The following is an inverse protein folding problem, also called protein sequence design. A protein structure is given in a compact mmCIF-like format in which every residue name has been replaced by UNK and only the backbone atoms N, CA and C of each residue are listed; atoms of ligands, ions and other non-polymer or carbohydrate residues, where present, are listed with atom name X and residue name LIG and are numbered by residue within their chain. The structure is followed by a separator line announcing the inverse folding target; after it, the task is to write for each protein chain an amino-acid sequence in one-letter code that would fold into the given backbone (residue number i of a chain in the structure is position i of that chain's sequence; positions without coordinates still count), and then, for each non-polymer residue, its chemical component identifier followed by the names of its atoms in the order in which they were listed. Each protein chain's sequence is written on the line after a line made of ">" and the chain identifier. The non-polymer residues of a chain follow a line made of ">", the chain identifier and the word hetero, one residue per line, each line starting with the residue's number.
data_IF_631575421830
#
_entry.id   IF_631575421830
#
_cell.length_a   1.000
_cell.length_b   1.000
_cell.length_c   1.000
_cell.angle_alpha   90.00
_cell.angle_beta   90.00
_cell.angle_gamma   90.00
#
_symmetry.space_group_name_H-M   'P 1'
#
loop_
_entity.id
_entity.type
_entity.pdbx_description
1 polymer ?
#
# COMPACT_ATOMS: atom_id res chain seq x y z
N UNK A 1 2.37 -30.22 -17.75
CA UNK A 1 3.33 -30.71 -16.74
C UNK A 1 4.21 -29.71 -16.41
N UNK A 2 3.68 -29.09 -14.82
CA UNK A 2 4.32 -28.03 -14.13
C UNK A 2 5.84 -27.97 -14.27
N UNK A 3 6.69 -26.60 -14.47
CA UNK A 3 8.38 -26.50 -14.56
C UNK A 3 8.44 -25.79 -13.33
N UNK A 4 9.14 -26.37 -12.43
CA UNK A 4 9.92 -25.80 -11.64
C UNK A 4 11.02 -24.50 -11.71
N UNK A 5 10.96 -23.43 -11.15
CA UNK A 5 11.36 -22.51 -11.43
C UNK A 5 12.33 -22.14 -9.46
N UNK A 6 13.36 -21.82 -9.51
CA UNK A 6 14.23 -20.83 -9.16
C UNK A 6 13.95 -19.56 -8.71
N UNK A 7 14.79 -18.54 -8.02
CA UNK A 7 14.72 -17.20 -7.69
C UNK A 7 14.36 -16.29 -9.28
N UNK A 8 15.94 -16.79 -9.75
CA UNK A 8 15.85 -16.15 -11.24
C UNK A 8 14.71 -16.17 -12.01
N UNK A 9 14.39 -17.61 -12.16
CA UNK A 9 13.66 -18.12 -13.42
C UNK A 9 11.93 -17.52 -12.77
N UNK A 10 11.96 -17.19 -11.95
CA UNK A 10 10.27 -16.75 -10.85
C UNK A 10 10.51 -15.34 -11.54
N UNK A 11 11.73 -14.59 -11.51
CA UNK A 11 11.86 -13.24 -11.41
C UNK A 11 11.39 -12.51 -13.52
N UNK A 12 12.05 -13.60 -14.04
CA UNK A 12 11.95 -13.40 -15.47
C UNK A 12 10.64 -13.85 -15.82
N UNK A 13 9.84 -15.37 -15.32
CA UNK A 13 8.90 -15.83 -15.85
C UNK A 13 7.62 -14.42 -15.31
N UNK A 14 7.56 -14.15 -14.19
CA UNK A 14 6.82 -12.79 -13.89
C UNK A 14 6.72 -11.77 -14.95
N UNK A 15 7.79 -10.93 -15.52
CA UNK A 15 7.89 -10.44 -16.40
C UNK A 15 7.37 -10.58 -17.58
N UNK A 16 7.94 -11.90 -17.93
CA UNK A 16 7.12 -12.60 -19.62
C UNK A 16 5.32 -12.91 -18.91
N UNK A 17 4.87 -13.12 -18.36
CA UNK A 17 3.32 -13.27 -17.56
C UNK A 17 3.15 -11.80 -17.84
N UNK A 18 3.62 -10.61 -17.37
CA UNK A 18 3.09 -9.59 -17.45
C UNK A 18 2.88 -9.03 -18.87
N UNK A 19 4.33 -9.23 -19.99
CA UNK A 19 4.23 -8.75 -20.69
C UNK A 19 3.73 -9.81 -21.59
N UNK A 20 2.86 -10.77 -21.83
CA UNK A 20 1.90 -11.78 -22.25
C UNK A 20 0.83 -11.61 -22.37
N UNK A 21 0.26 -11.33 -21.48
CA UNK A 21 -1.43 -10.95 -20.96
C UNK A 21 -1.71 -10.05 -21.92
N UNK A 22 -3.01 -10.27 -22.37
CA UNK A 22 -3.65 -9.74 -23.52
C UNK A 22 -5.01 -9.00 -22.80
N UNK A 23 -5.87 -10.64 -22.33
CA UNK A 23 -7.18 -10.27 -21.70
C UNK A 23 -7.15 -10.16 -20.08
N UNK A 24 -6.63 -10.76 -19.54
CA UNK A 24 -6.60 -10.81 -18.15
C UNK A 24 -4.76 -10.83 -17.46
N UNK A 25 -4.46 -9.99 -16.06
CA UNK A 25 -3.78 -10.31 -15.54
C UNK A 25 -4.18 -10.18 -13.77
N UNK A 26 -3.62 -11.62 -13.18
CA UNK A 26 -4.09 -11.06 -11.51
C UNK A 26 -2.14 -10.95 -10.86
N UNK A 27 -2.00 -10.46 -10.04
CA UNK A 27 -1.08 -10.09 -9.54
C UNK A 27 -1.08 -10.13 -7.80
N UNK A 28 -1.17 -11.44 -7.03
CA UNK A 28 -1.71 -11.65 -6.07
C UNK A 28 -0.26 -12.15 -5.22
N UNK A 29 -0.29 -10.85 -4.07
CA UNK A 29 0.67 -10.97 -3.55
C UNK A 29 0.79 -10.14 -2.28
N UNK A 30 0.87 -10.52 -0.87
CA UNK A 30 0.81 -10.17 0.63
C UNK A 30 1.29 -8.53 0.59
N UNK A 31 2.88 -8.49 0.75
CA UNK A 31 3.65 -7.02 0.32
C UNK A 31 3.47 -6.63 -1.60
N UNK A 32 2.82 -5.29 -1.72
CA UNK A 32 2.96 -4.83 -2.94
C UNK A 32 4.13 -3.94 -3.02
N UNK A 33 5.09 -4.03 -3.79
CA UNK A 33 6.37 -3.40 -4.04
C UNK A 33 7.43 -3.26 -5.16
N UNK A 34 6.81 -2.55 -6.23
CA UNK A 34 6.36 -2.73 -7.79
C UNK A 34 7.73 -2.01 -8.19
N UNK A 35 8.94 -2.56 -8.79
CA UNK A 35 10.14 -2.39 -9.34
C UNK A 35 9.72 -1.63 -10.46
N UNK A 36 10.24 -0.48 -10.76
CA UNK A 36 10.39 0.51 -11.97
C UNK A 36 9.98 -0.44 -13.75
N UNK A 37 10.61 -1.54 -13.59
CA UNK A 37 10.60 -2.55 -14.50
C UNK A 37 8.99 -3.57 -14.63
N UNK A 38 8.40 -3.29 -13.82
CA UNK A 38 7.01 -3.47 -13.32
C UNK A 38 5.59 -2.45 -13.46
N UNK A 39 5.96 -1.38 -13.01
CA UNK A 39 5.38 -0.10 -13.28
C UNK A 39 5.17 0.20 -14.51
N UNK A 40 6.51 -0.14 -15.32
CA UNK A 40 5.94 0.30 -17.41
C UNK A 40 5.76 -0.43 -17.80
N UNK A 41 5.73 -2.19 -17.28
CA UNK A 41 4.77 -2.84 -18.00
C UNK A 41 3.34 -3.04 -17.50
N UNK A 42 2.73 -2.24 -16.31
CA UNK A 42 1.55 -2.13 -15.92
C UNK A 42 0.64 -0.99 -17.29
N UNK A 43 2.07 -0.02 -17.44
CA UNK A 43 1.49 1.03 -18.17
C UNK A 43 1.09 0.64 -19.39
N UNK A 44 2.06 -0.41 -19.93
CA UNK A 44 1.73 -1.16 -21.18
C UNK A 44 0.30 -1.36 -21.46
N UNK A 45 0.28 -2.54 -20.39
CA UNK A 45 -1.24 -3.22 -19.74
C UNK A 45 -1.80 -2.03 -19.92
N UNK A 46 -2.25 -1.00 -19.36
CA UNK A 46 -3.11 0.36 -19.51
C UNK A 46 -3.92 0.53 -20.92
N UNK A 47 -2.22 0.80 -21.65
CA UNK A 47 -2.44 1.33 -22.87
C UNK A 47 -3.04 0.23 -23.50
N UNK A 48 -3.10 -1.31 -24.03
CA UNK A 48 -3.46 -2.20 -24.05
C UNK A 48 -5.06 -2.91 -23.72
N UNK A 49 -4.92 -1.94 -22.88
CA UNK A 49 -6.47 -2.13 -22.06
C UNK A 49 -6.76 -3.51 -21.56
N UNK A 50 -5.94 -4.09 -21.02
CA UNK A 50 -6.21 -5.48 -20.24
C UNK A 50 -6.56 -5.20 -19.15
N UNK A 51 -7.62 -6.24 -18.21
CA UNK A 51 -8.11 -6.47 -17.29
C UNK A 51 -7.36 -6.77 -15.92
N UNK A 52 -6.41 -5.68 -15.24
CA UNK A 52 -5.71 -6.15 -14.20
C UNK A 52 -6.02 -5.98 -13.12
N UNK A 53 -5.99 -7.07 -12.04
CA UNK A 53 -6.61 -7.47 -10.68
C UNK A 53 -5.28 -7.79 -10.16
N UNK A 54 -5.29 -6.89 -9.01
CA UNK A 54 -3.81 -7.05 -8.06
C UNK A 54 -4.84 -7.26 -6.83
N UNK A 55 -4.24 -8.56 -5.67
CA UNK A 55 -4.89 -8.84 -4.56
C UNK A 55 -3.43 -8.63 -3.64
N UNK A 56 -3.60 -7.95 -2.62
CA UNK A 56 -2.50 -7.30 -1.72
C UNK A 56 -3.27 -7.49 0.31
N UNK A 57 -2.32 -7.71 0.64
CA UNK A 57 -2.89 -7.60 2.39
C UNK A 57 -1.84 -7.19 3.28
N UNK A 58 -0.85 -7.36 3.73
CA UNK A 58 -0.02 -6.91 4.49
C UNK A 58 1.08 -6.04 4.35
N UNK A 59 1.00 -4.67 4.10
CA UNK A 59 1.43 -3.01 3.56
C UNK A 59 0.65 -1.94 3.39
N UNK A 60 0.74 -0.92 4.18
CA UNK A 60 0.27 0.36 3.77
C UNK A 60 0.89 0.51 2.56
N UNK A 61 0.75 0.10 0.78
CA UNK A 61 1.69 0.66 0.15
C UNK A 61 2.38 2.24 0.08
N UNK A 62 3.42 2.37 -0.30
CA UNK A 62 3.33 3.62 -0.22
C UNK A 62 2.86 4.68 -1.29
N UNK A 63 2.66 5.66 -0.56
CA UNK A 63 1.98 6.75 -1.12
C UNK A 63 2.00 6.99 -2.70
N UNK A 64 3.09 7.53 -3.67
CA UNK A 64 3.20 6.97 -4.80
C UNK A 64 3.09 5.87 -5.09
N UNK A 65 3.08 4.67 -4.62
CA UNK A 65 3.23 3.42 -5.31
C UNK A 65 1.46 3.10 -5.47
N UNK A 66 0.45 3.82 -4.15
CA UNK A 66 -1.05 3.40 -4.59
C UNK A 66 -1.41 4.60 -5.80
N UNK A 67 -1.06 6.03 -5.51
CA UNK A 67 -1.34 7.11 -6.47
C UNK A 67 -0.77 6.30 -7.90
N UNK A 68 0.13 5.75 -7.96
CA UNK A 68 0.57 5.35 -9.36
C UNK A 68 -0.22 3.91 -10.01
N UNK A 69 -0.85 3.09 -9.41
CA UNK A 69 -1.83 2.41 -9.11
C UNK A 69 -3.16 2.77 -9.71
N UNK A 70 -3.44 3.64 -8.44
CA UNK A 70 -5.25 4.72 -8.80
C UNK A 70 -5.28 5.16 -9.84
N UNK A 71 -4.33 5.40 -10.68
CA UNK A 71 -4.27 6.24 -11.91
C UNK A 71 -4.51 5.19 -13.35
N UNK A 72 -4.38 4.18 -13.12
CA UNK A 72 -4.13 3.02 -14.19
C UNK A 72 -5.86 2.87 -14.01
N UNK A 73 -6.60 2.99 -15.26
CA UNK A 73 -7.94 2.36 -15.47
C UNK A 73 -8.49 0.81 -15.34
N UNK A 74 -7.56 0.00 -16.29
CA UNK A 74 -7.78 -0.77 -16.31
C UNK A 74 -7.00 -1.75 -15.26
N UNK A 75 -6.11 -1.14 -14.36
CA UNK A 75 -5.82 -1.86 -12.51
C UNK A 75 -6.97 -1.88 -11.93
N UNK A 76 -7.43 -2.31 -10.94
CA UNK A 76 -8.25 -2.55 -9.86
C UNK A 76 -7.24 -3.39 -8.54
N UNK A 77 -7.86 -3.11 -7.33
CA UNK A 77 -6.91 -3.38 -6.60
C UNK A 77 -8.13 -4.06 -5.25
N UNK A 78 -7.74 -5.35 -4.53
CA UNK A 78 -8.14 -5.56 -3.74
C UNK A 78 -7.44 -5.71 -2.88
N UNK A 79 -8.42 -5.52 -1.37
CA UNK A 79 -6.86 -5.76 0.16
C UNK A 79 -8.09 -7.26 0.70
N UNK A 80 -7.07 -7.91 1.16
CA UNK A 80 -7.03 -8.87 1.46
C UNK A 80 -6.72 -8.87 3.05
N UNK A 81 -7.50 -8.93 3.92
CA UNK A 81 -6.25 -8.79 5.44
C UNK A 81 -5.42 -9.99 5.75
N UNK A 82 -6.06 -11.51 5.85
CA UNK A 82 -4.76 -12.50 6.15
C UNK A 82 -4.89 -12.84 4.76
N UNK A 83 -4.38 -12.24 3.36
CA UNK A 83 -3.42 -12.67 2.42
C UNK A 83 -2.24 -13.04 3.00
N UNK A 84 -1.94 -14.08 2.63
CA UNK A 84 -0.36 -14.72 2.32
C UNK A 84 0.44 -15.72 0.78
N UNK A 85 -0.66 -15.49 0.33
CA UNK A 85 -0.54 -16.24 -1.33
C UNK A 85 0.20 -15.67 -1.62
N UNK A 86 1.22 -15.86 -2.56
CA UNK A 86 1.65 -15.26 -3.99
C UNK A 86 1.71 -16.29 -5.06
N UNK A 87 0.91 -15.93 -6.04
CA UNK A 87 0.37 -16.21 -7.11
C UNK A 87 0.49 -15.42 -8.11
N UNK A 88 0.76 -15.44 -9.55
CA UNK A 88 0.80 -14.13 -10.98
C UNK A 88 0.15 -15.60 -12.36
N UNK A 89 -0.66 -14.98 -12.34
CA UNK A 89 -1.35 -15.83 -13.50
C UNK A 89 -1.99 -14.76 -14.42
N UNK A 90 -1.93 -14.75 -15.97
CA UNK A 90 -2.49 -14.45 -16.95
C UNK A 90 -3.45 -15.58 -17.79
N UNK A 91 -3.91 -15.27 -18.81
CA UNK A 91 -5.20 -15.82 -19.72
C UNK A 91 -3.77 -17.68 -19.88
N UNK A 92 -3.32 -17.19 -20.11
CA UNK A 92 -2.15 -18.52 -20.74
C UNK A 92 -1.41 -19.16 -19.29
N UNK A 93 -1.33 -18.90 -18.70
CA UNK A 93 0.24 -19.36 -17.21
C UNK A 93 0.09 -18.57 -15.95
N UNK A 94 0.24 -19.34 -15.04
CA UNK A 94 0.58 -19.03 -13.97
C UNK A 94 1.29 -19.60 -12.71
N UNK A 95 2.05 -18.72 -12.24
CA UNK A 95 3.16 -18.76 -11.60
C UNK A 95 2.23 -18.81 -10.14
N UNK A 96 2.80 -20.36 -9.13
CA UNK A 96 2.67 -20.48 -7.49
C UNK A 96 4.28 -19.93 -7.45
N UNK A 97 4.34 -19.45 -5.93
CA UNK A 97 5.92 -19.54 -5.80
C UNK A 97 6.24 -18.53 -4.57
N UNK A 98 6.91 -18.73 -4.21
CA UNK A 98 7.29 -18.53 -2.62
C UNK A 98 7.72 -16.88 -2.32
N UNK A 99 8.25 -16.38 -3.91
CA UNK A 99 8.54 -14.79 -3.76
C UNK A 99 7.56 -14.02 -4.16
N UNK A 100 7.56 -12.53 -3.16
CA UNK A 100 6.64 -11.25 -3.22
C UNK A 100 6.90 -11.02 -4.29
N UNK A 101 6.54 -9.71 -4.87
CA UNK A 101 6.79 -8.99 -5.48
C UNK A 101 7.10 -7.58 -4.74
N UNK A 102 8.64 -8.26 -4.87
CA UNK A 102 9.62 -7.03 -3.92
C UNK A 102 11.15 -7.12 -5.08
N UNK A 103 11.36 -5.87 -4.67
CA UNK A 103 12.77 -5.66 -5.81
C UNK A 103 14.10 -6.45 -5.81
N UNK A 104 13.81 -6.06 -4.04
CA UNK A 104 15.14 -6.93 -3.50
C UNK A 104 15.57 -8.20 -2.90
N UNK A 105 14.14 -9.25 -3.28
CA UNK A 105 14.17 -10.51 -2.31
C UNK A 105 14.79 -11.70 -3.90
N UNK A 106 15.60 -10.90 -4.77
CA UNK A 106 16.23 -11.21 -5.82
C UNK A 106 17.85 -12.00 -5.50
N UNK A 107 17.99 -10.68 -4.67
CA UNK A 107 19.63 -10.85 -4.13
C UNK A 107 20.21 -12.04 -2.93
N UNK A 108 19.23 -11.96 -1.83
CA UNK A 108 19.11 -12.59 -0.69
C UNK A 108 18.56 -13.36 -0.21
N UNK A 109 17.15 -13.94 -1.37
CA UNK A 109 17.01 -14.81 -1.24
C UNK A 109 16.01 -16.08 -1.82
N UNK A 110 16.89 -17.56 -1.36
CA UNK A 110 16.20 -18.59 -2.14
C UNK A 110 14.83 -19.08 -2.12
N UNK A 111 14.31 -18.68 -2.95
CA UNK A 111 12.55 -18.56 -3.67
C UNK A 111 12.37 -20.17 -4.18
N UNK A 112 11.55 -20.57 -4.15
CA UNK A 112 10.81 -22.11 -4.99
C UNK A 112 9.65 -21.22 -5.85
N UNK A 113 9.28 -22.13 -7.01
CA UNK A 113 7.90 -21.70 -7.75
C UNK A 113 7.91 -22.83 -8.48
N UNK A 114 6.79 -22.42 -9.22
CA UNK A 114 6.29 -23.84 -10.27
C UNK A 114 5.36 -22.84 -11.30
N UNK A 115 5.80 -22.79 -12.83
CA UNK A 115 5.01 -22.32 -13.85
C UNK A 115 3.90 -23.25 -14.13
N UNK A 116 2.93 -22.98 -14.38
CA UNK A 116 1.71 -23.76 -14.75
C UNK A 116 1.18 -23.11 -16.30
N UNK A 117 1.31 -23.84 -16.94
CA UNK A 117 0.94 -24.01 -18.51
C UNK A 117 -0.22 -24.61 -19.48
N UNK A 118 -0.64 -23.28 -19.71
CA UNK A 118 -2.16 -24.14 -20.11
C UNK A 118 -2.29 -24.89 -21.80
N UNK A 119 -1.29 -24.21 -22.07
CA UNK A 119 -0.28 -25.60 -23.22
C UNK A 119 -0.50 -26.77 -23.01
N UNK A 120 -0.36 -27.02 -21.87
CA UNK A 120 0.11 -28.21 -21.49
C UNK A 120 -1.54 -28.85 -20.98
N UNK A 121 -2.37 -30.00 -21.56
CA UNK A 121 -3.97 -30.28 -20.92
C UNK A 121 -3.46 -30.87 -19.15
N UNK A 122 -2.17 -31.85 -18.89
CA UNK A 122 -2.30 -31.79 -17.37
C UNK A 122 -2.68 -30.30 -16.23
N UNK A 123 -2.15 -29.62 -17.05
CA UNK A 123 -1.78 -28.07 -16.47
C UNK A 123 -3.29 -27.18 -16.32
N UNK A 124 -4.21 -27.14 -17.10
CA UNK A 124 -5.94 -27.24 -16.60
C UNK A 124 -6.22 -27.13 -15.81
N UNK A 125 -6.39 -28.01 -15.32
CA UNK A 125 -7.24 -28.51 -14.14
C UNK A 125 -6.55 -27.86 -12.85
N UNK A 126 -5.39 -27.62 -12.90
CA UNK A 126 -4.51 -27.20 -11.61
C UNK A 126 -4.94 -25.32 -11.68
N UNK A 127 -4.50 -24.77 -13.09
CA UNK A 127 -5.11 -23.62 -13.58
C UNK A 127 -6.84 -23.14 -12.86
N UNK A 128 -7.59 -24.08 -13.91
CA UNK A 128 -9.29 -24.01 -12.79
C UNK A 128 -9.41 -23.94 -11.67
N UNK A 129 -8.59 -25.43 -11.19
CA UNK A 129 -9.00 -24.96 -9.25
C UNK A 129 -8.28 -23.51 -8.85
N UNK A 130 -7.57 -23.45 -9.12
CA UNK A 130 -6.49 -21.93 -8.46
C UNK A 130 -7.30 -20.75 -8.94
N UNK A 131 -7.92 -20.73 -10.15
CA UNK A 131 -8.52 -19.43 -10.31
C UNK A 131 -10.04 -19.79 -9.94
N UNK A 132 -10.68 -20.69 -8.88
CA UNK A 132 -11.83 -20.30 -8.28
C UNK A 132 -11.24 -20.00 -6.76
N UNK A 133 -10.35 -20.72 -6.58
CA UNK A 133 -10.37 -19.77 -5.41
C UNK A 133 -9.50 -18.46 -5.57
N UNK A 134 -8.99 -18.06 -6.62
CA UNK A 134 -8.85 -16.61 -6.37
C UNK A 134 -9.94 -15.64 -6.85
N UNK A 135 -10.98 -15.97 -7.25
CA UNK A 135 -12.32 -15.39 -7.91
C UNK A 135 -12.74 -15.33 -6.30
N UNK A 136 -12.74 -16.35 -5.35
CA UNK A 136 -13.37 -16.22 -3.72
C UNK A 136 -12.21 -15.33 -3.46
N UNK A 137 -11.30 -15.25 -3.22
CA UNK A 137 -10.62 -14.35 -2.42
C UNK A 137 -11.09 -13.02 -3.20
N UNK A 138 -11.01 -12.56 -4.16
CA UNK A 138 -11.62 -11.29 -4.62
C UNK A 138 -13.24 -11.18 -4.27
N UNK A 139 -13.90 -12.06 -4.38
CA UNK A 139 -15.49 -11.91 -4.09
C UNK A 139 -15.23 -11.81 -2.57
N UNK A 140 -14.83 -12.27 -1.76
CA UNK A 140 -14.41 -11.81 -0.13
C UNK A 140 -13.14 -10.59 0.48
N UNK A 141 -12.64 -9.48 -0.65
CA UNK A 141 -11.61 -8.69 -0.55
C UNK A 141 -12.24 -7.56 -0.34
N UNK A 142 -11.62 -6.73 0.32
CA UNK A 142 -12.33 -5.17 -0.22
C UNK A 142 -11.66 -4.24 -1.47
N UNK A 143 -12.92 -4.19 -1.70
CA UNK A 143 -12.40 -3.52 -3.26
C UNK A 143 -12.05 -2.08 -3.21
N UNK A 144 -10.59 -1.91 -3.21
CA UNK A 144 -10.21 -0.85 -2.66
C UNK A 144 -9.82 0.36 -3.84
N UNK A 145 -10.85 0.07 -5.37
CA UNK A 145 -10.47 0.97 -6.64
C UNK A 145 -11.62 2.02 -6.33
N UNK A 146 -12.59 1.49 -5.04
CA UNK A 146 -13.46 2.53 -4.92
C UNK A 146 -13.67 3.26 -3.87
N UNK A 147 -12.52 3.56 -2.61
CA UNK A 147 -12.66 4.23 -1.62
C UNK A 147 -12.12 5.70 -2.48
N UNK A 148 -13.00 6.30 -3.59
CA UNK A 148 -13.22 7.11 -3.69
C UNK A 148 -13.58 8.16 -2.64
N UNK A 149 -12.41 9.39 -2.71
CA UNK A 149 -12.65 10.79 -2.21
C UNK A 149 -14.12 10.90 -2.84
N UNK A 150 -15.09 11.61 -1.52
CA UNK A 150 -16.00 12.45 -1.61
C UNK A 150 -15.28 13.69 -2.35
N UNK A 151 -14.81 14.01 -3.28
CA UNK A 151 -14.67 15.62 -4.41
C UNK A 151 -16.56 15.72 -4.15
N UNK A 152 -16.42 16.29 -3.09
CA UNK A 152 -17.49 17.66 -3.44
C UNK A 152 -16.79 18.97 -3.79
N UNK A 153 -17.53 19.10 -4.24
CA UNK A 153 -17.25 21.15 -5.18
C UNK A 153 -17.59 21.51 -4.05
N UNK A 154 -17.28 21.72 -2.85
CA UNK A 154 -17.64 23.02 -1.65
C UNK A 154 -17.59 24.05 -2.41
N UNK A 155 -18.38 24.71 -3.13
CA UNK A 155 -19.12 25.89 -3.19
C UNK A 155 -18.83 26.50 -1.62
N UNK A 156 -18.58 27.85 -1.55
CA UNK A 156 -18.45 28.20 -0.43
C UNK A 156 -19.49 28.74 0.63
N UNK A 157 -20.42 27.81 0.95
CA UNK A 157 -21.29 28.05 2.31
C UNK A 157 -20.77 28.64 3.37
N UNK A 158 -21.13 29.94 3.43
CA UNK A 158 -20.77 30.40 4.42
C UNK A 158 -21.91 29.79 5.98
N UNK A 159 -21.00 29.15 6.70
CA UNK A 159 -21.11 28.58 8.32
C UNK A 159 -19.96 29.55 9.00
N UNK A 160 -20.55 29.28 9.95
CA UNK A 160 -19.90 30.42 11.06
C UNK A 160 -18.39 29.97 11.76
N UNK A 161 -17.58 30.70 12.27
CA UNK A 161 -16.73 30.55 13.06
C UNK A 161 -16.69 29.38 14.27
N UNK A 162 -16.20 28.59 14.18
CA UNK A 162 -15.31 28.05 15.72
C UNK A 162 -15.21 28.75 16.92
N UNK A 163 -15.64 28.90 17.61
CA UNK A 163 -15.81 29.74 18.37
C UNK A 163 -13.96 29.28 19.31
N UNK A 164 -12.81 30.46 19.38
CA UNK A 164 -11.58 30.42 19.58
C UNK A 164 -11.43 29.80 21.16
N UNK A 165 -11.30 28.64 20.93
CA UNK A 165 -10.89 27.90 22.31
C UNK A 165 -9.69 28.47 22.74
N UNK A 166 -9.05 29.12 23.63
CA UNK A 166 -7.85 29.38 24.36
C UNK A 166 -6.73 29.28 23.78
N UNK A 167 -5.72 30.54 23.45
CA UNK A 167 -4.69 30.03 22.80
C UNK A 167 -3.91 29.65 23.97
N UNK A 168 -3.55 28.01 24.18
CA UNK A 168 -3.09 27.50 25.32
C UNK A 168 -1.36 28.25 25.34
N UNK A 169 -1.66 28.22 26.30
CA UNK A 169 0.02 28.60 26.19
C UNK A 169 0.92 27.32 27.45
N UNK A 170 1.56 27.03 25.90
CA UNK A 170 2.79 25.40 26.48
C UNK A 170 3.21 25.63 27.16
N UNK A 171 3.78 27.21 27.80
CA UNK A 171 5.32 27.69 28.08
C UNK A 171 5.67 26.80 28.96
N UNK A 172 4.73 25.88 29.95
CA UNK A 172 4.74 25.03 31.08
C UNK A 172 4.49 23.25 30.70
N UNK A 173 3.84 22.76 29.27
CA UNK A 173 3.83 21.75 29.05
C UNK A 173 5.39 20.62 28.96
N UNK A 174 4.49 19.97 29.63
CA UNK A 174 5.64 18.59 29.07
C UNK A 174 5.76 18.23 27.94
N UNK A 175 6.99 18.32 26.82
CA UNK A 175 6.83 17.71 25.35
C UNK A 175 7.39 16.43 25.59
N UNK A 176 6.69 15.88 24.60
CA UNK A 176 6.60 14.23 24.61
C UNK A 176 6.76 13.97 23.05
N UNK A 177 7.92 12.95 22.61
CA UNK A 177 8.00 12.39 21.41
C UNK A 177 6.61 11.37 21.16
N UNK A 178 6.24 11.27 19.91
CA UNK A 178 4.94 9.99 19.26
C UNK A 178 5.05 8.83 20.18
N UNK A 179 6.84 8.29 20.55
CA UNK A 179 6.77 7.06 21.24
C UNK A 179 6.45 7.41 22.70
N UNK A 180 6.68 7.94 23.31
CA UNK A 180 6.28 8.32 24.86
C UNK A 180 4.91 8.79 25.04
N UNK A 181 4.27 9.61 23.52
CA UNK A 181 2.41 9.72 24.01
C UNK A 181 2.21 8.20 23.17
N UNK A 182 2.67 7.38 22.82
CA UNK A 182 2.48 6.02 22.99
C UNK A 182 2.23 5.07 23.90
N UNK A 183 3.08 5.08 24.38
CA UNK A 183 3.26 4.30 26.09
C UNK A 183 2.06 4.82 26.98
N UNK A 184 1.83 5.80 26.70
CA UNK A 184 0.57 6.89 27.36
C UNK A 184 -0.92 6.62 26.75
N UNK A 185 -1.04 6.38 25.59
CA UNK A 185 -2.35 6.45 24.49
C UNK A 185 -2.92 5.36 25.07
N UNK A 186 -2.32 3.94 25.17
CA UNK A 186 -2.26 2.50 24.51
C UNK A 186 -2.35 2.54 23.17
N UNK A 187 -1.79 3.56 22.00
CA UNK A 187 -2.36 3.69 20.95
C UNK A 187 -0.75 3.43 19.98
N UNK A 188 -0.44 3.05 19.13
CA UNK A 188 0.97 3.02 18.51
C UNK A 188 1.76 3.99 17.88
N UNK A 189 2.98 4.23 18.17
CA UNK A 189 3.42 6.19 17.53
C UNK A 189 2.75 6.27 16.03
N UNK A 190 2.60 4.87 15.25
CA UNK A 190 2.30 4.89 13.88
C UNK A 190 0.65 5.38 13.85
N UNK A 191 -0.13 4.87 14.63
CA UNK A 191 -1.42 5.50 14.45
C UNK A 191 -1.48 7.19 15.37
N UNK A 192 -0.54 7.32 16.38
CA UNK A 192 -1.06 8.70 16.63
C UNK A 192 -0.40 9.67 15.58
N UNK A 193 0.94 9.29 14.68
CA UNK A 193 1.41 10.11 13.89
C UNK A 193 0.17 10.04 12.70
N UNK A 194 -0.74 8.97 12.18
CA UNK A 194 -1.74 9.17 11.41
C UNK A 194 -2.98 9.80 11.83
N UNK A 195 -3.37 10.19 13.02
CA UNK A 195 -4.23 10.89 13.79
C UNK A 195 -3.83 12.76 13.17
N UNK A 196 -2.83 12.90 13.58
CA UNK A 196 -1.88 14.18 13.70
C UNK A 196 -1.55 14.41 12.01
N UNK A 197 -1.43 13.89 11.15
CA UNK A 197 -1.29 13.94 9.48
C UNK A 197 -2.94 14.61 9.77
N UNK A 198 -3.67 13.64 9.46
CA UNK A 198 -5.19 13.47 9.48
C UNK A 198 -5.78 14.94 9.41
N UNK A 199 -5.30 15.01 11.01
CA UNK A 199 -5.76 16.85 11.48
C UNK A 199 -5.33 17.60 11.12
N UNK A 200 -4.22 17.59 10.06
CA UNK A 200 -3.27 18.41 9.54
C UNK A 200 -2.87 19.02 9.93
N UNK A 201 -1.79 18.45 11.17
CA UNK A 201 -0.78 19.15 12.58
C UNK A 201 0.09 18.75 11.86
N UNK A 202 0.86 17.44 11.55
CA UNK A 202 1.91 17.23 11.22
C UNK A 202 2.40 16.67 9.60
N UNK A 203 2.62 16.87 8.53
CA UNK A 203 3.28 15.99 7.36
C UNK A 203 4.68 15.34 7.80
N UNK A 204 4.58 14.63 6.86
CA UNK A 204 5.94 13.34 6.21
C UNK A 204 6.60 13.84 5.06
N UNK A 205 7.55 14.51 4.76
CA UNK A 205 8.34 14.72 3.97
C UNK A 205 9.73 13.76 4.02
N UNK A 206 10.13 13.01 3.20
CA UNK A 206 10.76 11.92 2.66
C UNK A 206 10.91 10.91 4.14
N UNK A 207 12.00 11.01 4.53
CA UNK A 207 11.90 10.36 5.84
C UNK A 207 12.03 11.35 7.42
N UNK A 208 11.35 12.55 7.26
CA UNK A 208 11.30 13.79 8.33
C UNK A 208 10.19 14.13 8.64
N UNK A 209 9.87 14.12 9.49
CA UNK A 209 8.46 14.86 10.19
C UNK A 209 8.64 16.28 10.45
N UNK A 210 7.34 17.59 9.62
CA UNK A 210 7.42 18.31 9.86
C UNK A 210 6.33 18.77 10.41
N UNK A 211 5.93 20.12 11.38
CA UNK A 211 4.96 21.04 11.50
C UNK A 211 4.30 21.56 10.85
N UNK A 212 3.40 21.62 10.66
CA UNK A 212 2.60 22.68 10.26
C UNK A 212 1.92 23.54 10.50
N UNK A 213 1.37 24.66 10.18
CA UNK A 213 0.94 25.77 10.57
C UNK A 213 -0.08 25.90 11.44
N UNK A 214 -0.81 24.95 11.51
CA UNK A 214 -1.93 24.24 12.68
C UNK A 214 -1.48 23.34 13.45
N UNK A 215 -0.49 22.50 13.44
CA UNK A 215 0.43 22.04 14.48
C UNK A 215 0.85 22.56 15.56
N UNK A 216 1.51 23.98 15.06
CA UNK A 216 2.16 24.90 15.77
C UNK A 216 1.46 25.61 16.63
N UNK A 217 -0.14 26.02 16.39
CA UNK A 217 -1.00 26.75 17.07
C UNK A 217 -1.28 25.53 18.32
N UNK A 218 -1.35 23.86 17.78
CA UNK A 218 -1.03 23.09 18.93
C UNK A 218 0.15 23.06 20.04
N UNK A 219 1.05 23.99 19.60
CA UNK A 219 2.13 23.29 20.47
C UNK A 219 3.67 22.72 19.85
N UNK A 220 2.94 22.35 18.45
CA UNK A 220 3.92 20.98 17.99
C UNK A 220 5.25 21.79 17.14
N UNK A 221 6.44 21.01 17.82
CA UNK A 221 7.92 21.42 17.53
C UNK A 221 8.88 20.49 17.00
N UNK A 222 9.23 20.85 16.03
CA UNK A 222 10.71 20.29 14.95
C UNK A 222 11.64 20.07 15.55
N UNK A 223 11.95 19.01 15.98
CA UNK A 223 13.46 18.61 16.38
C UNK A 223 14.44 17.71 15.52
N UNK A 224 15.44 17.75 15.47
CA UNK A 224 16.40 16.90 14.68
C UNK A 224 16.97 15.86 16.12
N UNK A 225 17.16 14.85 15.03
CA UNK A 225 17.83 13.06 15.69
C UNK A 225 18.75 12.24 15.11
N UNK A 226 19.12 11.29 15.62
CA UNK A 226 19.78 10.40 15.05
C UNK A 226 19.38 9.86 13.84
N UNK A 227 18.29 9.76 13.66
CA UNK A 227 17.28 9.43 12.40
C UNK A 227 16.37 10.16 11.67
N UNK A 228 17.13 11.53 11.57
CA UNK A 228 15.95 12.61 10.91
C UNK A 228 15.44 13.65 11.69
N UNK A 229 14.77 14.49 11.03
CA UNK A 229 13.64 15.45 11.82
C UNK A 229 12.57 14.91 12.54
N UNK A 230 11.87 14.84 14.11
CA UNK A 230 10.77 14.69 14.35
C UNK A 230 10.05 15.66 14.86
N UNK A 231 8.41 15.70 15.43
CA UNK A 231 8.18 16.23 15.76
C UNK A 231 7.78 15.77 17.56
N UNK A 232 8.09 17.25 18.15
CA UNK A 232 7.05 16.30 19.63
C UNK A 232 6.32 17.77 19.88
N UNK A 233 5.82 17.18 20.86
CA UNK A 233 4.09 17.65 20.99
C UNK A 233 3.98 17.91 22.71
N UNK A 234 3.28 18.92 23.51
CA UNK A 234 2.77 19.02 24.57
C UNK A 234 1.99 18.03 24.93
N UNK A 235 2.23 17.26 26.21
CA UNK A 235 1.39 16.18 26.32
C UNK A 235 -0.43 16.31 26.49
N UNK A 236 -0.82 17.53 26.51
CA UNK A 236 -2.11 18.01 26.15
C UNK A 236 -2.51 17.31 24.92
N UNK A 237 -1.52 17.52 23.99
CA UNK A 237 -1.96 16.83 22.35
C UNK A 237 -2.93 15.62 22.51
N UNK A 238 -2.97 14.99 23.46
CA UNK A 238 -3.86 13.55 23.59
C UNK A 238 -5.10 13.98 23.62
N UNK A 239 -5.36 14.72 24.08
CA UNK A 239 -6.71 15.17 23.79
C UNK A 239 -7.52 15.15 22.19
N UNK A 240 -6.61 15.20 21.54
CA UNK A 240 -6.53 15.41 20.10
C UNK A 240 -6.61 14.26 19.46
N UNK A 241 -5.87 13.14 20.16
CA UNK A 241 -5.44 11.97 19.64
C UNK A 241 -5.87 10.61 20.00
#
# INVERSE_FOLDING_TARGET
>A
MAKYLRTSSISAELVNLIKDARKELYLISPYLKLSDQVKELLNDKEREKVDVRIIFGKQELAPSEMSFLENLKYVRLYFSKNLHAKCYLNENKMIIASMNLYEYSQVHNREMGILIDLENEEDKKIYEDATKDIESMIHNSEDFSYIKAPQKKIQPKKISKPEKSNQANFSKSVYKTTKELSQETELSSRKINSILVKKKMMIKKDDDWFVTENGKEFGGIEKEGQYGQFVIWPEEIKIEI
#
